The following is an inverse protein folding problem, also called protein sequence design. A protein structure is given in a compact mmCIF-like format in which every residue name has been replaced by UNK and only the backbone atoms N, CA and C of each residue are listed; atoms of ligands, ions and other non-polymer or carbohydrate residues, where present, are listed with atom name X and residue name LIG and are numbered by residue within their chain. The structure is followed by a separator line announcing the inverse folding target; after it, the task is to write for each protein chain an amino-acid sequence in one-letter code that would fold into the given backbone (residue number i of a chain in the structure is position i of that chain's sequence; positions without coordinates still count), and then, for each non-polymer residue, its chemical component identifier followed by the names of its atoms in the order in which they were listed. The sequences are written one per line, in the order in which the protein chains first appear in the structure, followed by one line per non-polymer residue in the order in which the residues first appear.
data_IF_577145953052
#
_entry.id   IF_577145953052
#
_cell.length_a   1.000
_cell.length_b   1.000
_cell.length_c   1.000
_cell.angle_alpha   90.00
_cell.angle_beta   90.00
_cell.angle_gamma   90.00
#
_symmetry.space_group_name_H-M   'P 1'
#
loop_
_entity.id
_entity.type
_entity.pdbx_description
1 polymer ?
#
# COMPACT_ATOMS: atom_id res chain seq x y z
N UNK A 1 18.10 5.93 -15.06
CA UNK A 1 18.15 4.59 -13.80
C UNK A 1 16.86 4.90 -12.74
N UNK A 2 16.34 3.84 -12.63
CA UNK A 2 15.51 3.39 -12.28
C UNK A 2 15.50 3.34 -10.56
N UNK A 3 14.78 4.47 -9.52
CA UNK A 3 15.10 5.10 -8.41
C UNK A 3 14.17 4.05 -7.68
N UNK A 4 13.92 3.89 -6.34
CA UNK A 4 13.39 3.30 -4.99
C UNK A 4 11.86 4.34 -5.55
N UNK A 5 12.12 5.31 -5.61
CA UNK A 5 10.79 6.18 -5.33
C UNK A 5 9.95 5.92 -7.22
N UNK A 6 10.98 5.65 -8.48
CA UNK A 6 10.13 5.37 -9.78
C UNK A 6 9.13 4.30 -8.50
N UNK A 7 9.90 2.91 -8.44
CA UNK A 7 8.95 1.56 -8.46
C UNK A 7 7.95 1.92 -7.58
N UNK A 8 8.31 2.32 -6.16
CA UNK A 8 7.32 1.82 -5.07
C UNK A 8 6.11 3.24 -6.09
N UNK A 9 6.18 4.48 -6.08
CA UNK A 9 5.07 4.81 -6.80
C UNK A 9 4.22 4.54 -7.50
N UNK A 10 5.26 3.34 -8.74
CA UNK A 10 4.24 2.48 -9.80
C UNK A 10 3.32 1.39 -9.12
N UNK A 11 4.03 1.22 -7.86
CA UNK A 11 3.37 -0.23 -7.00
C UNK A 11 1.98 0.72 -6.14
N UNK A 12 2.29 2.06 -5.57
CA UNK A 12 1.06 2.73 -5.14
C UNK A 12 0.07 2.85 -6.21
N UNK A 13 0.34 2.97 -7.61
CA UNK A 13 -0.75 3.50 -8.44
C UNK A 13 -1.15 2.47 -8.90
N UNK A 14 -0.73 1.03 -9.08
CA UNK A 14 -1.43 0.03 -9.23
C UNK A 14 -2.14 -0.63 -8.10
N UNK A 15 -2.49 -0.42 -6.53
CA UNK A 15 -2.80 -0.29 -5.79
C UNK A 15 -4.35 0.46 -5.78
N UNK A 16 -3.90 1.84 -5.47
CA UNK A 16 -4.92 2.85 -6.12
C UNK A 16 -5.75 2.91 -7.10
N UNK A 17 -5.41 2.26 -8.20
CA UNK A 17 -6.12 1.71 -9.53
C UNK A 17 -7.31 0.75 -8.92
N UNK A 18 -6.47 -0.45 -8.25
CA UNK A 18 -7.77 -1.65 -7.84
C UNK A 18 -8.33 -0.95 -6.67
N UNK A 19 -8.55 -0.69 -5.73
CA UNK A 19 -9.15 0.51 -4.82
C UNK A 19 -10.37 1.08 -5.58
N UNK A 20 -9.84 2.27 -6.54
CA UNK A 20 -10.89 2.78 -6.97
C UNK A 20 -12.04 1.77 -7.85
N UNK A 21 -11.78 0.74 -8.52
CA UNK A 21 -12.05 0.37 -9.28
C UNK A 21 -13.23 -1.27 -8.09
N UNK A 22 -12.69 -1.26 -7.21
CA UNK A 22 -13.51 -1.93 -6.26
C UNK A 22 -14.95 -0.62 -5.36
N UNK A 23 -13.93 0.33 -5.35
CA UNK A 23 -15.46 1.47 -4.93
C UNK A 23 -16.38 1.39 -5.97
N UNK A 24 -15.74 1.85 -7.31
CA UNK A 24 -16.82 1.52 -8.52
C UNK A 24 -17.75 0.67 -8.44
N UNK A 25 -17.02 -0.80 -8.59
CA UNK A 25 -18.03 -1.89 -8.33
C UNK A 25 -18.91 -2.17 -7.25
N UNK A 26 -18.46 -1.73 -5.95
CA UNK A 26 -19.04 -1.64 -4.70
C UNK A 26 -20.32 -0.55 -4.83
N UNK A 27 -20.39 0.38 -5.85
CA UNK A 27 -21.61 1.72 -5.93
C UNK A 27 -22.36 0.91 -6.45
N UNK A 28 -21.75 0.24 -7.68
CA UNK A 28 -22.92 -0.25 -9.23
C UNK A 28 -23.37 -1.99 -8.15
N UNK A 29 -23.41 -2.50 -7.15
CA UNK A 29 -23.91 -3.38 -6.75
C UNK A 29 -22.94 -4.57 -7.25
N UNK A 30 -22.15 -4.25 -7.93
CA UNK A 30 -21.52 -6.02 -8.93
C UNK A 30 -20.40 -6.75 -7.63
N UNK A 31 -21.32 -7.33 -7.00
CA UNK A 31 -20.46 -8.53 -5.90
C UNK A 31 -19.64 -9.10 -6.48
N UNK A 32 -19.76 -9.98 -7.29
CA UNK A 32 -19.39 -10.75 -8.28
C UNK A 32 -17.78 -10.43 -8.58
N UNK A 33 -17.73 -9.02 -9.40
CA UNK A 33 -16.35 -8.41 -9.84
C UNK A 33 -15.69 -7.85 -8.81
N UNK A 34 -16.57 -7.14 -7.76
CA UNK A 34 -16.12 -6.61 -6.65
C UNK A 34 -15.08 -7.55 -6.25
N UNK A 35 -15.60 -8.62 -5.76
CA UNK A 35 -14.74 -9.85 -4.72
C UNK A 35 -13.38 -10.00 -5.65
N UNK A 36 -13.53 -10.00 -6.77
CA UNK A 36 -12.74 -10.44 -7.68
C UNK A 36 -11.23 -9.21 -7.60
N UNK A 37 -11.71 -8.07 -8.01
CA UNK A 37 -10.54 -6.73 -7.56
C UNK A 37 -10.18 -6.41 -6.22
N UNK A 38 -11.18 -7.03 -4.96
CA UNK A 38 -10.99 -6.61 -3.84
C UNK A 38 -9.89 -7.27 -3.54
N UNK A 39 -9.81 -8.88 -3.91
CA UNK A 39 -8.55 -9.89 -3.86
C UNK A 39 -7.58 -9.44 -4.23
N UNK A 40 -7.70 -9.10 -5.66
CA UNK A 40 -6.36 -8.28 -6.26
C UNK A 40 -5.58 -7.33 -5.75
N UNK A 41 -6.77 -6.93 -4.83
CA UNK A 41 -6.52 -5.25 -4.28
C UNK A 41 -5.35 -5.18 -3.00
N UNK A 42 -6.20 -6.53 -2.40
CA UNK A 42 -5.35 -7.40 -1.12
C UNK A 42 -4.03 -7.57 -1.36
N UNK A 43 -4.10 -8.23 -2.49
CA UNK A 43 -2.68 -9.05 -2.82
C UNK A 43 -1.64 -8.20 -3.04
N UNK A 44 -1.85 -7.04 -4.18
CA UNK A 44 -1.20 -6.21 -4.55
C UNK A 44 -0.94 -5.47 -3.22
N UNK A 45 -1.37 -4.49 -2.15
CA UNK A 45 -1.29 -3.92 -1.16
C UNK A 45 -0.03 -5.04 -0.55
N UNK A 46 -0.72 -6.17 0.07
CA UNK A 46 0.43 -7.23 0.95
C UNK A 46 1.71 -7.23 0.09
N UNK A 47 1.61 -7.38 -1.00
CA UNK A 47 3.19 -7.20 -1.48
C UNK A 47 4.01 -5.68 -1.54
N UNK A 48 2.85 -4.82 -1.63
CA UNK A 48 3.73 -3.53 -1.23
C UNK A 48 3.98 -3.46 0.05
N UNK A 49 3.43 -3.68 0.63
CA UNK A 49 4.12 -3.53 2.18
C UNK A 49 5.20 -4.66 2.61
N UNK A 50 5.28 -6.03 1.87
CA UNK A 50 6.14 -6.84 2.57
C UNK A 50 7.32 -6.58 1.47
N UNK A 51 7.43 -5.82 0.48
CA UNK A 51 8.77 -4.74 -0.38
C UNK A 51 9.25 -4.44 0.73
N UNK A 52 8.32 -3.13 1.09
CA UNK A 52 8.63 -2.41 1.98
C UNK A 52 9.02 -3.07 3.77
N UNK A 53 8.32 -3.34 4.48
CA UNK A 53 8.69 -4.09 5.81
C UNK A 53 9.88 -5.13 5.72
N UNK A 54 10.04 -5.91 4.91
CA UNK A 54 10.85 -6.94 4.85
C UNK A 54 12.43 -6.74 3.95
N UNK A 55 12.19 -5.92 3.29
CA UNK A 55 13.41 -5.68 2.10
C UNK A 55 13.82 -4.09 2.49
N UNK A 56 13.10 -2.75 2.46
CA UNK A 56 13.60 -1.59 1.89
C UNK A 56 13.83 -1.86 3.60
N UNK A 57 12.87 -1.42 4.24
CA UNK A 57 12.66 -0.50 6.00
C UNK A 57 13.77 -1.34 6.88
N UNK A 58 14.31 -2.40 6.62
CA UNK A 58 15.44 -3.31 7.49
C UNK A 58 16.32 -2.42 7.34
N UNK A 59 16.96 -2.26 5.68
CA UNK A 59 18.25 -1.13 5.36
C UNK A 59 18.05 0.01 5.90
N UNK A 60 17.30 0.76 6.28
CA UNK A 60 17.42 1.96 7.55
C UNK A 60 17.61 1.92 8.92
N UNK A 61 17.86 0.52 9.44
CA UNK A 61 18.56 -0.05 10.85
C UNK A 61 19.76 0.74 10.31
N UNK A 62 19.93 2.00 12.10
CA UNK A 62 21.15 2.56 12.42
C UNK A 62 21.22 3.85 11.69
N UNK A 63 20.88 3.83 10.73
CA UNK A 63 20.46 4.93 9.68
C UNK A 63 19.46 5.95 10.40
N UNK A 64 18.18 5.78 10.08
CA UNK A 64 17.13 6.79 10.67
C UNK A 64 17.05 6.15 12.36
N UNK A 65 16.23 6.99 12.59
CA UNK A 65 15.70 7.46 14.20
C UNK A 65 15.04 6.17 14.85
N UNK A 66 14.85 5.33 15.61
CA UNK A 66 13.69 5.30 16.06
C UNK A 66 12.57 5.77 16.60
N UNK A 67 11.59 5.15 16.01
CA UNK A 67 10.19 6.39 16.21
C UNK A 67 10.16 6.85 14.96
N UNK A 68 11.03 7.12 14.13
CA UNK A 68 11.38 8.12 12.60
C UNK A 68 9.79 7.53 11.88
N UNK A 69 10.21 7.99 10.59
CA UNK A 69 8.89 8.09 9.26
C UNK A 69 8.72 6.34 9.23
N UNK A 70 9.72 5.40 9.31
CA UNK A 70 9.16 3.81 9.12
C UNK A 70 8.59 3.53 10.00
N UNK A 71 8.48 3.88 11.20
CA UNK A 71 8.38 3.46 11.96
C UNK A 71 6.40 3.78 11.99
N UNK A 72 5.92 4.90 11.49
CA UNK A 72 4.53 5.34 11.24
C UNK A 72 4.17 4.91 10.26
N UNK A 73 4.64 4.71 9.07
CA UNK A 73 4.65 3.74 7.86
C UNK A 73 4.43 2.22 8.14
N UNK A 74 5.13 1.74 9.15
CA UNK A 74 4.45 0.12 9.73
C UNK A 74 3.51 0.29 10.75
N UNK A 75 3.03 1.23 11.03
CA UNK A 75 1.72 1.29 11.94
C UNK A 75 0.42 1.98 10.92
N UNK A 76 0.50 2.59 9.61
CA UNK A 76 -0.45 2.62 9.49
C UNK A 76 -0.40 1.80 8.33
N UNK A 77 0.29 0.67 8.12
CA UNK A 77 0.23 -0.92 7.40
C UNK A 77 -0.75 -1.27 8.13
N UNK A 78 -0.49 -1.30 9.80
CA UNK A 78 -1.48 -2.23 10.08
C UNK A 78 -2.61 -1.58 10.36
N UNK A 79 -3.08 -0.42 10.41
CA UNK A 79 -4.63 0.42 10.47
C UNK A 79 -4.84 0.00 9.02
N UNK A 80 -4.33 -0.02 7.86
CA UNK A 80 -5.29 -0.32 6.60
C UNK A 80 -5.28 -1.87 6.57
N UNK A 81 -4.61 -2.30 7.45
CA UNK A 81 -4.94 -3.94 7.24
C UNK A 81 -5.79 -4.78 8.17
N UNK A 82 -5.98 -3.63 9.18
CA UNK A 82 -7.42 -3.42 9.59
C UNK A 82 -8.78 -3.15 8.79
N UNK A 83 -8.73 -2.11 8.40
CA UNK A 83 -10.21 -1.66 7.50
C UNK A 83 -10.25 -2.60 6.58
N UNK A 84 -9.12 -2.74 5.62
CA UNK A 84 -9.34 -3.87 4.62
C UNK A 84 -10.09 -5.65 5.62
N UNK A 85 -9.23 -6.16 6.32
CA UNK A 85 -10.21 -6.83 7.19
C UNK A 85 -11.96 -6.57 7.47
N UNK A 86 -12.10 -5.56 8.05
CA UNK A 86 -13.56 -4.85 7.66
C UNK A 86 -14.26 -4.76 6.82
N UNK A 87 -13.82 -4.38 5.47
CA UNK A 87 -13.92 -4.44 4.11
C UNK A 87 -14.15 -5.91 3.48
N UNK A 88 -13.65 -6.97 4.31
CA UNK A 88 -13.66 -8.31 3.73
C UNK A 88 -15.16 -8.86 4.34
N UNK A 89 -15.58 -8.35 5.47
CA UNK A 89 -16.96 -8.75 6.33
C UNK A 89 -17.94 -8.01 5.60
N UNK A 90 -17.60 -7.00 5.19
CA UNK A 90 -19.11 -6.08 4.54
C UNK A 90 -19.47 -6.89 3.52
N UNK A 91 -18.17 -6.73 2.19
CA UNK A 91 -18.18 -7.74 0.81
C UNK A 91 -18.72 -9.06 1.31
N UNK A 92 -18.45 -9.60 2.27
CA UNK A 92 -19.41 -10.97 2.46
C UNK A 92 -20.59 -10.89 2.84
N UNK A 93 -21.40 -9.93 3.61
CA UNK A 93 -22.31 -9.88 4.20
C UNK A 93 -23.01 -8.32 2.82
N UNK A 94 -22.34 -8.25 1.64
CA UNK A 94 -22.84 -7.23 0.64
C UNK A 94 -23.82 -6.11 1.58
N UNK A 95 -23.01 -5.74 2.27
CA UNK A 95 -23.35 -4.19 2.95
C UNK A 95 -22.59 -3.09 2.32
N UNK A 96 -23.46 -2.39 1.01
CA UNK A 96 -23.37 -1.59 0.20
C UNK A 96 -22.96 -0.71 1.04
N UNK A 97 -23.97 0.55 1.80
CA UNK A 97 -23.20 1.40 2.82
C UNK A 97 -21.97 1.17 3.88
N UNK A 98 -22.13 0.06 4.21
CA UNK A 98 -21.14 0.00 5.21
C UNK A 98 -19.54 -0.42 4.53
N UNK A 99 -19.38 -1.11 3.34
CA UNK A 99 -18.22 -0.60 2.08
C UNK A 99 -17.76 0.25 1.94
N UNK A 100 -18.83 1.12 1.68
CA UNK A 100 -18.33 2.38 1.06
C UNK A 100 -18.11 3.37 1.80
N UNK A 101 -18.78 3.15 3.20
CA UNK A 101 -17.88 3.81 4.04
C UNK A 101 -16.43 3.42 4.54
N UNK A 102 -16.32 2.32 4.82
CA UNK A 102 -15.08 1.89 5.32
C UNK A 102 -14.04 2.25 4.20
N UNK A 103 -14.39 2.04 2.73
CA UNK A 103 -13.34 2.41 1.68
C UNK A 103 -13.07 3.61 1.51
N UNK A 104 -14.07 4.31 1.37
CA UNK A 104 -13.42 6.13 1.70
C UNK A 104 -12.26 6.60 3.01
N UNK A 105 -12.75 5.74 4.24
CA UNK A 105 -11.53 5.57 5.25
C UNK A 105 -10.37 5.09 4.97
N UNK A 106 -10.66 4.24 4.22
CA UNK A 106 -9.38 3.73 3.31
C UNK A 106 -8.49 4.47 2.78
N UNK A 107 -9.01 4.65 1.61
CA UNK A 107 -8.62 5.83 0.35
C UNK A 107 -7.93 7.22 1.22
N UNK A 108 -8.72 7.73 1.93
CA UNK A 108 -7.95 8.72 2.40
C UNK A 108 -6.43 8.25 3.76
N UNK A 109 -6.46 7.35 3.90
CA UNK A 109 -5.32 6.60 4.45
C UNK A 109 -4.29 6.36 3.51
N UNK A 110 -4.21 5.70 2.90
CA UNK A 110 -3.43 5.26 1.62
C UNK A 110 -3.37 6.65 0.86
N UNK A 111 -3.79 7.44 0.46
CA UNK A 111 -3.81 8.80 0.14
C UNK A 111 -2.58 9.57 0.78
N UNK A 112 -2.93 10.01 2.33
CA UNK A 112 -2.04 10.46 3.20
C UNK A 112 -1.04 9.90 3.41
N UNK A 113 -0.53 8.12 3.25
CA UNK A 113 0.54 7.33 3.43
C UNK A 113 1.22 7.83 2.27
N UNK A 114 0.97 7.08 1.00
CA UNK A 114 1.16 7.23 -0.51
C UNK A 114 2.36 8.58 -0.66
N UNK A 115 1.77 9.74 0.24
CA UNK A 115 2.38 10.58 0.02
C UNK A 115 3.56 11.20 0.63
N UNK A 116 3.05 10.76 2.33
CA UNK A 116 4.59 10.41 3.07
C UNK A 116 5.74 10.10 2.59
N UNK A 117 5.88 8.65 1.70
CA UNK A 117 6.66 7.87 1.46
C UNK A 117 6.97 8.84 0.45
N UNK A 118 6.32 8.71 -0.98
CA UNK A 118 6.61 9.31 -2.15
C UNK A 118 6.86 10.84 -1.86
N UNK A 119 7.09 11.52 -0.72
CA UNK A 119 7.62 13.15 -0.91
C UNK A 119 8.75 13.19 0.37
N UNK A 120 8.91 12.19 1.10
CA UNK A 120 9.52 12.28 2.33
C UNK A 120 10.32 11.19 2.19
N UNK A 121 10.25 9.46 2.58
CA UNK A 121 10.77 8.73 2.75
C UNK A 121 11.56 8.14 1.42
N UNK A 122 11.08 7.43 0.23
CA UNK A 122 11.78 7.25 -0.82
C UNK A 122 12.74 7.96 -1.04
N UNK A 123 12.54 9.66 -1.25
CA UNK A 123 13.41 10.55 -1.78
C UNK A 123 14.97 10.74 -0.48
N UNK A 124 14.62 10.15 0.47
CA UNK A 124 15.28 9.64 1.56
C UNK A 124 16.21 8.43 1.43
N UNK A 125 15.33 7.55 1.02
CA UNK A 125 15.53 6.05 0.66
C UNK A 125 16.59 6.06 -0.54
N UNK A 126 16.56 6.89 -1.84
CA UNK A 126 17.39 7.19 -2.99
C UNK A 126 18.90 7.85 -2.68
N UNK A 127 18.81 8.57 -1.83
CA UNK A 127 20.14 9.01 -1.45
C UNK A 127 21.03 8.32 -0.39
N UNK A 128 20.23 8.08 0.29
CA UNK A 128 21.26 6.99 1.55
C UNK A 128 21.40 5.55 1.07
N UNK A 129 20.64 4.90 -0.23
CA UNK A 129 20.82 3.21 -0.49
C UNK A 129 20.97 3.49 -2.01
N UNK A 130 21.52 4.49 -2.34
CA UNK A 130 22.15 4.87 -3.92
C UNK A 130 22.61 3.67 -4.51
N UNK A 131 23.76 3.00 -4.00
CA UNK A 131 24.36 1.82 -4.42
C UNK A 131 24.13 0.98 -4.25
N UNK A 132 22.72 0.70 -3.58
CA UNK A 132 22.14 -0.01 -3.10
C UNK A 132 20.63 -0.57 -4.18
N UNK A 133 20.44 0.27 -4.68
CA UNK A 133 18.89 0.54 -5.61
C UNK A 133 18.80 -1.17 -6.47
N UNK A 134 19.68 -1.26 -7.68
CA UNK A 134 19.87 -2.33 -8.17
C UNK A 134 19.65 -3.87 -7.85
N UNK A 135 20.51 -4.25 -6.44
CA UNK A 135 20.05 -5.47 -5.44
C UNK A 135 18.94 -5.37 -4.81
N UNK A 136 18.65 -4.12 -4.28
CA UNK A 136 17.04 -4.00 -3.70
C UNK A 136 16.40 -4.68 -4.84
N UNK A 137 15.69 -3.69 -5.62
CA UNK A 137 14.84 -4.00 -6.71
C UNK A 137 14.74 -5.23 -7.29
N UNK A 138 15.72 -6.52 -7.31
CA UNK A 138 15.95 -7.32 -7.85
C UNK A 138 15.20 -8.61 -6.84
N UNK A 139 15.13 -8.15 -5.38
CA UNK A 139 14.78 -9.00 -4.28
C UNK A 139 13.08 -8.77 -4.38
N UNK A 140 12.49 -7.41 -4.52
CA UNK A 140 10.78 -6.74 -4.81
C UNK A 140 10.45 -8.18 -5.51
N UNK A 141 9.06 -8.22 -5.13
CA UNK A 141 7.91 -9.09 -5.68
C UNK A 141 6.99 -7.52 -6.54
N UNK A 142 7.72 -7.70 -7.51
CA UNK A 142 7.14 -6.25 -8.95
C UNK A 142 5.37 -6.78 -9.46
N UNK A 143 5.42 -7.90 -9.55
CA UNK A 143 4.53 -8.99 -10.61
C UNK A 143 3.32 -9.37 -10.36
#
# INVERSE_FOLDING_TARGET
MTTITDIMAESHAGCDELLARAENLAAGEDWRNLTEVFDAFVVATEKHFSNEENILFPKTEGILPPGGPVEVMKFEHRQMRDLIANLREQLSEQDQTGFLGEIETLLILMQQHNMKEEQILYPMLDQILSDEVDPLVQQMDLT
#
